data_IF_760846503567
#
_entry.id   IF_760846503567
#
_cell.length_a   1.000
_cell.length_b   1.000
_cell.length_c   1.000
_cell.angle_alpha   90.00
_cell.angle_beta   90.00
_cell.angle_gamma   90.00
#
_symmetry.space_group_name_H-M   'P 1'
#
loop_
_entity.id
_entity.type
_entity.pdbx_description
1 polymer ?
#
# COMPACT_ATOMS: atom_id res chain seq x y z
N UNK A 1 -11.06 -5.39 6.66
CA UNK A 1 -11.45 -4.11 6.29
C UNK A 1 -11.67 -3.18 7.32
N UNK A 2 -12.78 -3.78 8.54
CA UNK A 2 -12.85 -2.91 9.62
C UNK A 2 -11.70 -1.93 10.59
N UNK A 3 -11.16 -2.96 10.89
CA UNK A 3 -9.74 -2.32 11.59
C UNK A 3 -9.05 -1.37 10.43
N UNK A 4 -8.66 -1.37 9.42
CA UNK A 4 -8.27 -0.71 8.35
C UNK A 4 -8.99 1.28 8.44
N UNK A 5 -10.50 0.68 8.01
CA UNK A 5 -11.04 1.84 8.38
C UNK A 5 -10.96 2.18 9.66
N UNK A 6 -10.69 2.02 11.01
CA UNK A 6 -10.92 2.26 12.26
C UNK A 6 -9.49 3.09 12.56
N UNK A 7 -8.53 2.42 12.08
CA UNK A 7 -7.07 2.76 11.90
C UNK A 7 -7.00 4.08 11.56
N UNK A 8 -7.53 4.23 9.81
CA UNK A 8 -7.75 5.72 9.49
C UNK A 8 -8.70 6.61 9.89
N UNK A 9 -9.96 6.00 10.27
CA UNK A 9 -10.88 6.43 11.23
C UNK A 9 -10.95 8.36 11.60
N UNK A 10 -9.42 8.28 12.58
CA UNK A 10 -9.34 9.55 13.18
C UNK A 10 -8.38 10.70 12.59
N UNK A 11 -7.88 9.83 11.10
CA UNK A 11 -6.57 10.32 10.68
C UNK A 11 -5.37 10.86 11.36
N UNK A 12 -5.41 10.42 12.45
CA UNK A 12 -4.31 10.35 13.45
C UNK A 12 -3.62 9.32 13.41
N UNK A 13 -2.99 8.53 12.07
CA UNK A 13 -1.93 7.89 11.79
C UNK A 13 -0.93 8.40 11.48
N UNK A 14 0.04 7.38 10.92
CA UNK A 14 1.45 7.53 10.77
C UNK A 14 1.51 8.15 8.92
N UNK A 15 2.38 8.53 8.40
CA UNK A 15 2.54 9.23 6.98
C UNK A 15 4.33 8.57 6.45
N UNK A 16 4.03 8.26 5.47
CA UNK A 16 5.63 8.22 4.97
C UNK A 16 5.93 9.66 3.35
N UNK A 17 5.80 10.59 4.29
CA UNK A 17 6.42 11.26 3.45
C UNK A 17 6.93 11.45 2.05
N UNK A 18 7.91 10.77 1.96
CA UNK A 18 8.41 10.85 0.23
C UNK A 18 7.37 9.87 -0.66
N UNK A 19 7.04 8.67 0.27
CA UNK A 19 5.94 7.65 -0.69
C UNK A 19 4.30 8.07 -0.71
N UNK A 20 3.90 9.84 0.31
CA UNK A 20 2.81 9.99 0.21
C UNK A 20 1.66 9.17 0.44
N UNK A 21 2.10 8.07 1.68
CA UNK A 21 1.06 7.65 1.72
C UNK A 21 1.16 6.85 3.16
N UNK A 22 0.12 6.70 4.09
CA UNK A 22 -0.07 6.39 5.32
C UNK A 22 -0.49 4.69 5.30
N UNK A 23 1.08 3.72 5.54
CA UNK A 23 1.28 2.73 5.01
C UNK A 23 0.84 1.67 6.35
N UNK A 24 0.94 2.50 7.65
CA UNK A 24 0.70 0.99 8.70
C UNK A 24 -0.85 0.90 8.50
N UNK A 25 -2.07 1.67 8.45
CA UNK A 25 -3.32 1.19 8.22
C UNK A 25 -4.23 0.52 7.55
N UNK A 26 -3.10 0.19 6.55
CA UNK A 26 -3.46 -0.92 5.38
C UNK A 26 -2.50 -1.81 6.11
N UNK A 27 -1.04 -2.40 6.54
CA UNK A 27 -0.21 -3.42 6.00
C UNK A 27 -0.44 -3.75 8.14
N UNK A 28 -0.79 -2.74 8.95
CA UNK A 28 -1.03 -3.17 10.46
C UNK A 28 -2.27 -4.71 10.38
N UNK A 29 -3.22 -4.23 9.42
CA UNK A 29 -4.47 -4.68 9.94
C UNK A 29 -4.69 -6.42 9.35
N UNK A 30 -3.64 -5.96 8.17
CA UNK A 30 -3.88 -6.84 7.23
C UNK A 30 -2.63 -8.20 8.07
N UNK A 31 -1.54 -7.32 8.48
CA UNK A 31 -0.92 -8.92 9.39
C UNK A 31 -1.76 -9.38 10.07
N UNK A 32 -2.39 -8.20 11.27
CA UNK A 32 -3.23 -8.80 12.37
C UNK A 32 -3.70 -9.75 11.54
N UNK A 33 -4.83 -9.65 11.01
CA UNK A 33 -5.63 -10.53 10.22
C UNK A 33 -5.73 -11.89 10.07
N UNK A 34 -4.48 -11.83 9.34
CA UNK A 34 -3.76 -12.99 8.20
C UNK A 34 -2.78 -13.60 9.53
N UNK A 35 -2.23 -13.25 10.18
CA UNK A 35 -1.85 -13.93 11.02
C UNK A 35 -2.50 -14.45 11.99
N UNK A 36 -3.47 -13.61 12.56
CA UNK A 36 -4.18 -14.82 13.53
C UNK A 36 -5.34 -15.59 12.57
N UNK A 37 -5.56 -15.63 11.38
CA UNK A 37 -6.00 -16.75 10.56
C UNK A 37 -4.83 -17.98 10.45
N UNK A 38 -3.79 -17.87 10.85
CA UNK A 38 -2.69 -18.74 10.10
C UNK A 38 -2.30 -18.97 12.19
N UNK A 39 -2.52 -18.72 12.75
CA UNK A 39 -1.79 -18.66 14.01
C UNK A 39 -0.02 -18.74 13.65
N UNK A 40 -0.33 -17.71 13.29
CA UNK A 40 1.38 -16.84 13.04
C UNK A 40 2.15 -16.62 14.60
N UNK A 41 3.10 -16.49 14.96
CA UNK A 41 3.94 -15.65 16.18
C UNK A 41 4.06 -14.19 16.12
N UNK A 42 3.73 -13.83 17.09
CA UNK A 42 3.73 -12.15 16.95
C UNK A 42 5.12 -11.77 16.31
N UNK A 43 6.20 -12.07 16.74
CA UNK A 43 7.36 -11.79 15.51
C UNK A 43 7.06 -12.09 14.09
N UNK A 44 6.70 -12.95 13.39
CA UNK A 44 6.26 -13.47 11.87
C UNK A 44 5.66 -12.23 11.66
N UNK A 45 4.26 -11.74 12.12
CA UNK A 45 3.29 -10.58 12.21
C UNK A 45 4.30 -9.76 11.85
N UNK A 46 4.56 -9.13 12.83
CA UNK A 46 5.57 -7.97 12.65
C UNK A 46 6.41 -7.55 11.61
N UNK A 47 6.97 -9.31 11.06
CA UNK A 47 7.98 -9.07 9.60
C UNK A 47 7.36 -9.01 8.83
N UNK A 48 6.33 -9.61 8.72
CA UNK A 48 5.45 -9.20 7.06
C UNK A 48 5.00 -7.94 7.44
N UNK A 49 4.29 -6.89 8.11
CA UNK A 49 4.04 -5.82 8.56
C UNK A 49 5.21 -4.48 7.99
N UNK A 50 6.48 -5.25 8.51
CA UNK A 50 7.63 -4.08 7.70
C UNK A 50 7.72 -4.26 6.66
N UNK A 51 7.30 -5.56 6.11
CA UNK A 51 7.78 -6.03 4.61
C UNK A 51 6.68 -5.13 3.72
N UNK A 52 5.40 -5.29 4.75
CA UNK A 52 4.35 -4.47 3.45
C UNK A 52 4.59 -3.08 3.98
N UNK A 53 4.99 -2.32 4.60
CA UNK A 53 5.60 -0.81 4.87
C UNK A 53 6.25 -0.70 3.80
N UNK A 54 7.77 -1.54 3.59
CA UNK A 54 8.88 -1.19 2.57
C UNK A 54 8.38 -1.22 1.54
N UNK A 55 7.87 -2.56 0.38
CA UNK A 55 6.90 -2.32 -0.38
C UNK A 55 6.02 -1.08 -0.74
N UNK A 56 5.01 -0.72 -0.18
CA UNK A 56 4.03 0.34 -0.01
C UNK A 56 4.79 1.79 -0.17
N UNK A 57 5.75 1.65 0.45
CA UNK A 57 6.52 3.27 0.78
C UNK A 57 7.32 3.19 -0.32
N UNK A 58 7.96 2.36 -1.10
CA UNK A 58 8.81 1.94 -1.91
C UNK A 58 8.15 2.42 -3.36
N UNK A 59 7.39 1.61 -3.12
CA UNK A 59 5.65 2.00 -4.70
C UNK A 59 5.41 3.51 -5.10
N UNK A 60 5.01 4.05 -3.45
CA UNK A 60 4.99 5.55 -3.60
C UNK A 60 6.03 6.10 -4.04
N UNK A 61 7.05 6.00 -3.75
CA UNK A 61 8.10 6.68 -3.50
C UNK A 61 8.75 6.78 -5.53
N UNK A 62 8.50 5.54 -6.17
CA UNK A 62 8.51 5.74 -7.38
C UNK A 62 7.38 6.49 -8.38
N UNK A 63 6.64 6.81 -7.56
CA UNK A 63 5.63 7.99 -8.73
C UNK A 63 5.54 9.19 -7.88
N UNK A 64 6.73 9.67 -7.23
CA UNK A 64 6.65 11.06 -6.54
C UNK A 64 5.61 11.87 -6.67
N UNK A 65 4.83 11.02 -5.76
CA UNK A 65 3.57 12.27 -5.52
C UNK A 65 2.44 12.16 -7.04
N UNK A 66 2.72 11.36 -8.35
CA UNK A 66 1.80 11.91 -9.40
C UNK A 66 0.24 11.03 -9.51
N UNK A 67 0.65 9.87 -8.49
CA UNK A 67 -1.06 9.41 -8.27
C UNK A 67 -1.83 10.67 -7.45
N UNK A 68 -1.04 11.09 -6.37
CA UNK A 68 -2.05 12.17 -5.81
C UNK A 68 -2.88 13.64 -6.93
N UNK A 69 -1.73 13.66 -7.59
CA UNK A 69 -1.99 14.32 -9.03
C UNK A 69 -3.22 14.56 -9.67
N UNK A 70 -3.48 13.17 -9.93
CA UNK A 70 -4.64 12.57 -10.70
C UNK A 70 -5.34 12.23 -10.32
N UNK A 71 -6.06 12.18 -8.58
CA UNK A 71 -6.71 11.76 -8.43
C UNK A 71 -7.28 10.50 -7.90
N UNK A 72 -5.83 9.54 -7.64
CA UNK A 72 -5.52 8.77 -6.43
C UNK A 72 -5.02 9.02 -5.20
N UNK A 73 -6.06 8.48 -4.33
CA UNK A 73 -5.75 7.91 -2.91
C UNK A 73 -4.06 6.86 -2.78
N UNK A 74 -2.92 7.50 -2.61
CA UNK A 74 -1.83 6.45 -2.64
C UNK A 74 -1.90 5.46 -1.71
N UNK A 75 -2.54 5.36 -0.97
CA UNK A 75 -2.46 4.61 0.11
C UNK A 75 -3.46 3.62 0.18
N UNK A 76 -4.60 3.81 -0.57
CA UNK A 76 -5.07 2.49 -0.75
C UNK A 76 -4.67 1.95 -2.19
N UNK A 77 -3.87 2.42 -3.27
CA UNK A 77 -3.41 2.00 -4.76
C UNK A 77 -2.04 1.26 -3.98
N UNK A 78 -1.15 1.61 -3.64
CA UNK A 78 -0.38 1.50 -2.92
C UNK A 78 -0.16 0.05 -2.17
N UNK A 79 -0.85 0.93 -1.07
CA UNK A 79 -1.27 -0.44 0.08
C UNK A 79 -1.91 -1.91 -0.50
N UNK A 80 -2.50 -1.62 -1.14
CA UNK A 80 -3.11 -3.31 -1.52
C UNK A 80 -1.49 -4.03 -2.35
N UNK A 81 -0.60 -3.30 -2.51
CA UNK A 81 0.64 -4.02 -2.94
C UNK A 81 1.25 -4.67 -1.93
N UNK A 82 1.42 -4.06 -0.81
CA UNK A 82 1.87 -3.99 0.00
C UNK A 82 0.68 -5.31 1.24
N UNK A 83 0.14 -4.99 1.37
CA UNK A 83 -0.63 -6.11 1.76
C UNK A 83 -0.57 -7.50 1.12
N UNK A 84 -0.78 -7.57 -0.15
CA UNK A 84 -0.79 -8.77 -0.71
C UNK A 84 0.70 -9.32 -0.48
N UNK A 85 2.14 -8.57 -0.27
CA UNK A 85 3.06 -9.42 0.43
C UNK A 85 3.17 -9.66 1.73
N UNK A 86 2.56 -9.08 2.92
CA UNK A 86 2.06 -9.42 4.02
C UNK A 86 1.11 -10.44 3.96
N UNK A 87 -0.09 -10.87 3.52
CA UNK A 87 -0.20 -11.90 3.67
C UNK A 87 0.32 -13.25 2.70
N UNK A 88 0.77 -12.78 1.27
CA UNK A 88 1.63 -13.90 1.18
C UNK A 88 3.03 -14.22 1.70
N UNK A 89 3.51 -13.46 2.56
CA UNK A 89 4.62 -13.71 3.44
C UNK A 89 3.97 -14.83 4.74
N UNK A 90 2.91 -14.21 5.24
CA UNK A 90 2.59 -15.14 6.30
C UNK A 90 1.72 -16.66 5.75
N UNK A 91 1.25 -16.43 4.46
CA UNK A 91 0.41 -17.69 4.21
C UNK A 91 1.60 -18.39 3.66
N UNK A 92 2.75 -18.26 3.55
CA UNK A 92 3.74 -18.84 3.23
C UNK A 92 4.30 -19.06 1.66
N UNK A 93 3.34 -18.57 0.78
CA UNK A 93 3.42 -18.31 -0.07
C UNK A 93 5.49 -17.91 -0.89
N UNK A 94 5.85 -18.99 -2.44
CA UNK A 94 7.09 -18.82 -2.76
C UNK A 94 6.81 -17.48 -3.81
N UNK A 95 8.31 -17.26 -4.23
CA UNK A 95 8.41 -15.92 -5.13
C UNK A 95 7.82 -16.03 -6.30
N UNK A 96 7.08 -17.14 -6.83
CA UNK A 96 6.22 -17.26 -8.47
C UNK A 96 4.89 -17.01 -7.78
N UNK A 97 4.62 -17.78 -6.45
CA UNK A 97 3.21 -17.26 -6.24
C UNK A 97 3.07 -15.94 -5.50
N UNK A 98 4.06 -15.43 -4.85
CA UNK A 98 4.17 -13.95 -4.72
C UNK A 98 4.13 -12.79 -5.47
N UNK A 99 4.87 -13.22 -7.02
CA UNK A 99 5.21 -12.11 -8.20
C UNK A 99 3.22 -12.98 -8.65
N UNK A 100 2.38 -13.72 -8.50
CA UNK A 100 1.27 -13.98 -9.42
C UNK A 100 0.54 -13.07 -8.36
N UNK A 101 0.54 -12.83 -6.69
CA UNK A 101 -0.19 -11.84 -5.77
C UNK A 101 -0.17 -10.50 -6.68
N UNK A 102 1.06 -10.40 -6.84
CA UNK A 102 1.33 -9.03 -7.29
C UNK A 102 0.77 -8.48 -8.26
N UNK A 103 0.33 -9.51 -8.99
CA UNK A 103 -0.19 -9.54 -10.77
C UNK A 103 -1.68 -9.68 -10.13
N UNK A 104 -2.38 -10.44 -9.59
CA UNK A 104 -3.87 -9.86 -8.99
C UNK A 104 -4.59 -8.66 -8.36
N UNK A 105 -3.84 -8.38 -7.75
CA UNK A 105 -3.87 -7.24 -6.83
C UNK A 105 -3.85 -5.82 -7.77
N UNK A 106 -2.82 -6.26 -8.44
CA UNK A 106 -3.06 -4.65 -9.73
C UNK A 106 -5.01 -4.13 -10.26
N UNK A 107 -5.55 -5.38 -9.74
CA UNK A 107 -6.84 -5.25 -10.99
C UNK A 107 -7.72 -4.83 -9.63
N UNK A 108 -7.24 -4.84 -8.26
CA UNK A 108 -8.11 -4.73 -7.46
C UNK A 108 -7.64 -3.31 -6.40
N UNK A 109 -6.36 -2.35 -6.83
CA UNK A 109 -5.99 -1.58 -6.24
C UNK A 109 -6.45 -0.39 -6.54
N UNK A 110 -7.38 0.48 -5.46
CA UNK A 110 -8.09 1.21 -5.93
C UNK A 110 -8.09 2.49 -4.78
N UNK A 111 -8.90 3.50 -4.97
CA UNK A 111 -8.97 4.95 -4.01
C UNK A 111 -8.71 6.31 -4.71
N UNK A 112 -9.71 6.55 -5.17
CA UNK A 112 -10.54 8.01 -5.61
C UNK A 112 -9.85 8.77 -4.71
N UNK A 113 -9.56 9.94 -4.56
CA UNK A 113 -9.49 11.10 -4.27
C UNK A 113 -11.01 12.16 -4.15
N UNK A 114 -11.73 12.06 -4.79
CA UNK A 114 -13.08 12.93 -5.23
C UNK A 114 -13.84 13.00 -3.85
N UNK A 115 -13.47 12.24 -2.77
CA UNK A 115 -14.02 12.61 -1.32
C UNK A 115 -13.38 14.17 -0.85
N UNK A 116 -12.20 14.63 -1.66
CA UNK A 116 -12.00 15.46 -1.59
C UNK A 116 -12.71 16.89 -1.64
N UNK A 117 -13.76 16.79 -2.44
CA UNK A 117 -14.89 17.68 -3.17
C UNK A 117 -16.08 18.10 -1.96
N UNK A 118 -16.24 16.88 -1.92
CA UNK A 118 -17.58 17.12 -0.45
C UNK A 118 -17.55 16.57 0.66
N UNK A 119 -16.50 15.77 1.11
CA UNK A 119 -15.93 15.60 2.49
C UNK A 119 -16.81 14.04 2.72
N UNK A 120 -16.80 13.50 1.86
CA UNK A 120 -17.16 12.34 1.94
C UNK A 120 -16.54 11.23 2.55
N UNK A 121 -17.24 9.93 3.22
CA UNK A 121 -16.01 9.20 4.05
C UNK A 121 -15.31 8.03 3.88
N UNK A 122 -15.36 7.65 2.25
CA UNK A 122 -14.54 7.04 1.80
C UNK A 122 -12.95 6.59 1.71
N UNK A 123 -12.40 8.37 1.56
CA UNK A 123 -10.96 7.82 2.36
C UNK A 123 -10.60 7.08 3.33
N UNK A 124 -11.53 6.78 3.91
CA UNK A 124 -11.25 6.37 5.79
C UNK A 124 -11.64 4.72 5.41
N UNK A 125 -12.10 4.28 4.06
CA UNK A 125 -12.16 2.99 3.28
C UNK A 125 -10.91 2.21 2.53
N UNK A 126 -10.00 3.36 1.89
CA UNK A 126 -9.30 2.76 1.77
C UNK A 126 -8.29 1.81 2.07
N UNK A 127 -7.46 1.92 3.30
CA UNK A 127 -6.83 1.31 3.87
C UNK A 127 -7.19 0.06 4.27
N UNK A 128 -8.49 -0.09 4.21
CA UNK A 128 -9.44 -1.01 4.72
C UNK A 128 -9.67 -1.98 3.26
N UNK A 129 -9.80 -1.45 2.70
CA UNK A 129 -9.92 -2.36 1.27
C UNK A 129 -8.73 -2.41 0.39
N UNK A 130 -7.61 -1.79 0.63
CA UNK A 130 -5.86 -2.06 0.44
C UNK A 130 -5.93 -3.73 1.21
N UNK A 131 -6.31 -3.80 2.67
CA UNK A 131 -6.13 -4.96 3.16
C UNK A 131 -6.62 -6.23 2.22
N UNK A 132 -8.34 -6.05 2.41
CA UNK A 132 -9.22 -7.20 1.52
C UNK A 132 -8.46 -7.44 0.38
N UNK A 133 -8.29 -6.63 -0.38
CA UNK A 133 -7.36 -6.93 -1.73
C UNK A 133 -6.20 -7.13 -1.92
N UNK A 134 -5.68 -6.82 -0.82
CA UNK A 134 -4.09 -7.82 -0.84
C UNK A 134 -4.18 -9.40 0.11
N UNK A 135 -4.85 -9.75 1.09
CA UNK A 135 -5.51 -11.06 1.45
C UNK A 135 -5.86 -11.11 0.73
N UNK A 136 -7.28 -11.11 -0.56
CA UNK A 136 -7.57 -11.74 -1.53
C UNK A 136 -6.43 -12.56 -2.38
N UNK A 137 -5.83 -11.41 -3.03
CA UNK A 137 -4.71 -11.28 -3.90
C UNK A 137 -3.73 -12.68 -3.55
N UNK A 138 -3.72 -12.88 -2.23
CA UNK A 138 -2.30 -13.58 -1.42
C UNK A 138 -3.43 -15.05 -1.73
N UNK A 139 -4.34 -14.97 -1.13
CA UNK A 139 -4.90 -16.55 -1.03
C UNK A 139 -5.80 -17.08 -3.05
N UNK A 140 -5.70 -16.25 -3.89
CA UNK A 140 -6.03 -16.68 -4.97
C UNK A 140 -4.64 -17.23 -5.42
N UNK A 141 -3.78 -16.14 -5.74
CA UNK A 141 -2.22 -16.66 -5.62
C UNK A 141 -1.63 -18.60 -5.21
N UNK A 142 -1.93 -18.46 -3.86
CA UNK A 142 -1.95 -19.42 -3.06
C UNK A 142 -2.78 -20.79 -4.29
N UNK A 143 -3.51 -20.67 -4.59
CA UNK A 143 -4.51 -21.50 -4.66
C UNK A 143 -4.48 -21.64 -6.14
N UNK A 144 -3.06 -21.14 -7.43
CA UNK A 144 -2.75 -21.35 -8.28
C UNK A 144 -3.21 -20.39 -9.44
N UNK A 145 -4.22 -19.62 -8.52
CA UNK A 145 -4.77 -17.92 -10.12
C UNK A 145 -3.62 -17.87 -10.42
N UNK A 146 -3.34 -17.15 -11.64
CA UNK A 146 -2.41 -16.74 -12.57
C UNK A 146 -3.14 -15.20 -12.82
N UNK A 147 -2.11 -14.48 -11.89
CA UNK A 147 -2.00 -13.11 -12.28
C UNK A 147 -0.77 -12.53 -13.29
N UNK A 148 -0.74 -11.13 -13.59
CA UNK A 148 0.02 -10.64 -14.59
C UNK A 148 1.38 -10.76 -14.15
N UNK A 149 2.34 -11.04 -14.95
CA UNK A 149 3.71 -11.50 -15.00
C UNK A 149 4.39 -10.25 -14.22
N UNK A 150 3.93 -9.01 -14.87
CA UNK A 150 4.69 -7.57 -15.20
C UNK A 150 3.77 -6.46 -14.35
N UNK A 151 3.25 -6.50 -13.17
CA UNK A 151 2.30 -5.68 -12.51
C UNK A 151 3.08 -4.21 -11.77
N UNK A 152 4.63 -4.13 -12.48
CA UNK A 152 4.61 -3.03 -12.37
C UNK A 152 4.83 -1.76 -13.29
N UNK A 153 5.89 -2.41 -14.15
CA UNK A 153 6.55 -1.66 -15.28
C UNK A 153 5.99 -2.26 -17.12
N UNK A 154 5.05 -3.41 -16.55
CA UNK A 154 4.43 -3.88 -17.79
C UNK A 154 3.10 -2.53 -18.32
N UNK A 155 3.32 -2.72 -19.84
CA UNK A 155 2.22 -1.95 -20.85
C UNK A 155 1.21 -1.31 -19.99
N UNK A 156 0.43 -2.08 -19.28
CA UNK A 156 -0.95 -1.78 -18.41
C UNK A 156 -0.45 -2.12 -17.19
N UNK A 157 0.62 -2.38 -16.18
CA UNK A 157 1.43 -2.28 -15.18
C UNK A 157 0.91 -0.82 -14.48
N UNK A 158 1.01 -1.19 -12.97
CA UNK A 158 0.96 -0.10 -12.67
C UNK A 158 1.35 1.30 -12.96
N UNK A 159 2.50 1.41 -12.97
CA UNK A 159 3.00 3.17 -13.70
C UNK A 159 2.34 3.13 -14.57
N UNK A 160 2.22 2.65 -15.11
CA UNK A 160 1.98 3.18 -17.18
C UNK A 160 -0.05 3.64 -17.02
N UNK A 161 -0.61 2.12 -16.30
CA UNK A 161 -2.08 2.60 -16.55
C UNK A 161 -2.26 3.32 -15.16
N UNK A 162 -2.33 3.94 -14.04
CA UNK A 162 -2.59 4.82 -13.18
C UNK A 162 -1.77 6.00 -13.41
N UNK A 163 -0.10 6.11 -13.90
CA UNK A 163 0.44 7.31 -13.73
C UNK A 163 -0.08 7.68 -15.04
N UNK A 164 -1.20 7.84 -16.51
CA UNK A 164 -1.68 8.16 -17.53
C UNK A 164 -1.75 9.51 -18.20
N UNK A 165 -0.96 10.60 -16.86
CA UNK A 165 -0.41 11.37 -17.46
C UNK A 165 0.96 11.63 -18.22
N UNK A 166 1.36 12.14 -19.45
CA UNK A 166 2.58 11.95 -19.09
C UNK A 166 3.87 12.47 -18.62
N UNK A 167 3.38 13.86 -17.89
CA UNK A 167 4.39 14.58 -17.06
C UNK A 167 4.56 13.75 -15.64
N UNK A 168 3.79 13.24 -15.16
CA UNK A 168 3.95 12.30 -14.05
C UNK A 168 4.26 10.79 -14.29
N UNK A 169 4.52 10.45 -15.92
CA UNK A 169 4.83 9.43 -16.01
C UNK A 169 5.82 9.34 -16.24
N UNK A 170 6.90 10.41 -16.62
CA UNK A 170 8.05 10.81 -17.31
C UNK A 170 8.58 11.20 -15.87
N UNK A 171 8.17 11.66 -14.77
CA UNK A 171 8.92 12.26 -13.47
C UNK A 171 9.15 10.48 -12.36
N UNK A 172 8.22 9.54 -12.81
CA UNK A 172 8.31 8.07 -11.94
C UNK A 172 9.80 7.92 -12.37
N UNK A 173 10.67 7.57 -11.23
CA UNK A 173 11.93 6.90 -11.12
C UNK A 173 11.87 5.07 -10.58
N UNK A 174 11.99 4.24 -11.42
CA UNK A 174 11.56 2.97 -11.05
C UNK A 174 12.76 2.70 -10.09
N UNK A 175 14.00 3.04 -10.35
CA UNK A 175 14.86 2.45 -9.30
C UNK A 175 14.88 2.63 -8.04
N UNK A 176 13.75 3.48 -7.33
CA UNK A 176 13.62 3.94 -5.80
C UNK A 176 12.73 2.70 -5.49
N UNK A 177 12.37 2.13 -6.43
CA UNK A 177 11.29 1.09 -5.96
C UNK A 177 12.69 -0.08 -5.43
N UNK A 178 13.69 -0.53 -5.59
CA UNK A 178 14.98 -1.18 -4.92
C UNK A 178 16.14 -0.77 -4.40
N UNK A 179 15.82 0.49 -4.80
CA UNK A 179 17.39 1.39 -4.11
C UNK A 179 17.67 1.52 -2.99
N UNK A 180 18.71 0.78 -2.39
CA UNK A 180 18.96 0.56 -0.66
C UNK A 180 18.25 -0.47 -0.06
N UNK A 181 17.84 -1.68 -1.01
CA UNK A 181 17.04 -2.46 -0.76
C UNK A 181 17.82 -3.22 0.29
N UNK A 182 17.86 -3.90 1.78
CA UNK A 182 18.18 -4.76 2.67
C UNK A 182 19.05 -3.60 3.37
N UNK A 183 19.41 -2.75 2.80
CA UNK A 183 20.28 -1.87 3.66
C UNK A 183 19.40 -0.35 4.71
N UNK A 184 18.35 -0.12 3.83
CA UNK A 184 17.75 1.17 4.61
C UNK A 184 16.40 0.34 4.51
N UNK A 185 15.82 0.66 5.46
CA UNK A 185 14.18 0.47 5.68
C UNK A 185 13.34 2.10 6.20
N UNK A 186 12.47 1.58 5.05
CA UNK A 186 11.69 2.45 4.91
C UNK A 186 10.67 2.67 6.22
N UNK A 187 10.37 2.09 7.20
CA UNK A 187 9.90 2.05 8.66
C UNK A 187 10.17 2.91 9.27
N UNK A 188 11.61 2.96 9.08
CA UNK A 188 12.37 4.50 10.24
C UNK A 188 11.96 5.65 9.27
N UNK A 189 11.89 5.95 8.05
CA UNK A 189 11.19 6.88 8.03
C UNK A 189 9.76 7.18 7.60
N UNK A 190 9.45 6.78 8.44
CA UNK A 190 7.66 6.90 8.83
C UNK A 190 7.18 8.13 10.09
N UNK A 191 6.31 9.32 9.93
CA UNK A 191 6.48 9.85 10.62
C UNK A 191 5.40 9.70 11.66
N UNK A 192 5.15 10.27 12.99
CA UNK A 192 3.92 10.56 13.72
C UNK A 192 3.31 11.28 13.68
N UNK A 193 1.79 11.43 13.53
CA UNK A 193 1.17 12.73 13.26
C UNK A 193 0.92 13.54 14.82
N UNK A 194 1.08 14.32 14.96
CA UNK A 194 1.23 15.04 16.43
C UNK A 194 -0.56 15.41 16.46
N UNK A 195 -1.42 15.74 15.25
CA UNK A 195 -3.11 15.73 15.19
C UNK A 195 -3.81 15.40 14.30
N UNK A 196 -4.78 15.12 14.80
CA UNK A 196 -5.52 14.22 14.35
C UNK A 196 -6.68 15.27 12.91
N UNK A 197 -5.57 15.26 11.75
CA UNK A 197 -6.06 15.70 10.49
C UNK A 197 -5.13 14.97 9.75
N UNK A 198 -5.16 15.82 8.20
CA UNK A 198 -4.36 15.55 7.17
C UNK A 198 -2.95 16.23 7.30
N UNK A 199 -1.84 15.38 6.95
CA UNK A 199 -0.85 15.89 7.24
C UNK A 199 -0.76 17.34 6.55
N UNK A 200 -0.83 17.30 5.25
CA UNK A 200 -0.56 18.55 4.60
C UNK A 200 -1.20 19.66 5.24
N UNK A 201 -1.75 19.25 6.44
CA UNK A 201 -2.60 20.91 6.97
C UNK A 201 -1.89 21.15 8.28
N UNK A 202 -0.99 19.96 9.00
CA UNK A 202 -0.54 20.64 9.79
C UNK A 202 0.29 21.66 9.91
N UNK A 203 1.10 22.27 8.85
CA UNK A 203 1.46 23.74 8.99
C UNK A 203 0.97 24.58 9.38
N UNK A 204 -0.51 24.35 9.07
CA UNK A 204 -1.56 25.59 9.59
C UNK A 204 -1.93 25.48 11.03
N UNK A 205 -1.43 24.32 11.73
CA UNK A 205 -1.91 23.89 13.17
C UNK A 205 -1.29 24.64 14.08
N UNK A 206 -0.07 24.24 13.79
CA UNK A 206 1.18 25.02 14.53
C UNK A 206 1.14 26.62 14.53
#
# INVERSE_FOLDING_TARGET
LINGILCHGLDFDDTHSAGVIHATTSTFPCALATAGHVNASGKDMLIAYIIGVEAAARLGMVVKGGLHQIGFHPTGVMGSFGCSLVAGRLLGLNEEQLTMAQGIVLSMAAGSLEFLEDGAWTKRMHPGWAAVSGITAAFLAKEGYVGASRPYEGRFGLFNAYLSHPEYNAASDLSLATAGLRETWEIENVAIKPFPACHFTHGCID
#
